data_IF_398116348709
#
_entry.id   IF_398116348709
#
_cell.length_a   1.000
_cell.length_b   1.000
_cell.length_c   1.000
_cell.angle_alpha   90.00
_cell.angle_beta   90.00
_cell.angle_gamma   90.00
#
_symmetry.space_group_name_H-M   'P 1'
#
loop_
_entity.id
_entity.type
_entity.pdbx_description
1 polymer ?
#
# COMPACT_ATOMS: atom_id res chain seq x y z
N UNK A 1 13.79 2.41 -10.81
CA UNK A 1 13.78 1.35 -9.25
C UNK A 1 13.84 -0.02 -9.95
N UNK A 2 14.84 -0.57 -10.51
CA UNK A 2 15.37 -1.96 -11.18
C UNK A 2 14.69 -3.06 -9.94
N UNK A 3 14.17 -3.93 -10.15
CA UNK A 3 13.75 -5.48 -9.27
C UNK A 3 14.46 -6.30 -10.03
N UNK A 4 15.74 -6.66 -9.23
CA UNK A 4 16.88 -7.54 -8.93
C UNK A 4 16.35 -8.47 -9.00
N UNK A 5 16.39 -9.66 -10.28
CA UNK A 5 15.54 -10.99 -9.76
C UNK A 5 16.87 -11.72 -8.80
N UNK A 6 16.75 -12.58 -8.34
CA UNK A 6 17.55 -13.39 -7.33
C UNK A 6 17.73 -14.21 -8.53
N UNK A 7 19.29 -14.69 -8.71
CA UNK A 7 19.65 -15.48 -9.12
C UNK A 7 19.08 -16.73 -9.05
N UNK A 8 19.17 -17.37 -10.31
CA UNK A 8 18.05 -19.09 -10.20
C UNK A 8 19.05 -20.37 -9.45
N UNK A 9 20.12 -20.18 -8.59
CA UNK A 9 20.92 -21.67 -7.67
C UNK A 9 21.21 -21.01 -6.68
N UNK A 10 20.63 -19.97 -5.91
CA UNK A 10 21.05 -19.31 -4.40
C UNK A 10 19.97 -19.81 -3.79
N UNK A 11 20.49 -20.53 -2.53
CA UNK A 11 19.39 -20.76 -1.36
C UNK A 11 18.56 -19.52 -1.03
N UNK A 12 16.81 -19.85 -1.46
CA UNK A 12 16.32 -19.21 -1.42
C UNK A 12 15.34 -19.56 -0.12
N UNK A 13 16.18 -18.68 1.04
CA UNK A 13 15.31 -18.95 2.84
C UNK A 13 13.72 -18.88 2.13
N UNK A 14 13.62 -17.68 1.72
CA UNK A 14 11.93 -17.77 1.54
C UNK A 14 10.85 -18.71 1.10
N UNK A 15 11.18 -19.12 -0.30
CA UNK A 15 10.73 -20.27 -0.51
C UNK A 15 10.54 -21.36 0.40
N UNK A 16 12.07 -21.79 0.63
CA UNK A 16 12.10 -23.33 1.94
C UNK A 16 11.94 -22.88 3.14
N UNK A 17 11.14 -21.64 3.35
CA UNK A 17 10.42 -21.11 5.00
C UNK A 17 8.74 -22.02 4.45
N UNK A 18 8.66 -21.68 3.11
CA UNK A 18 7.23 -21.54 2.53
C UNK A 18 7.02 -23.50 2.37
N UNK A 19 7.72 -23.85 2.15
CA UNK A 19 7.79 -25.59 1.99
C UNK A 19 7.98 -26.21 3.20
N UNK A 20 8.77 -25.39 3.64
CA UNK A 20 8.37 -25.71 5.33
C UNK A 20 7.13 -25.92 6.57
N UNK A 21 7.00 -24.66 6.16
CA UNK A 21 5.43 -24.55 6.18
C UNK A 21 4.36 -24.80 5.43
N UNK A 22 4.38 -25.54 4.60
CA UNK A 22 2.86 -25.90 3.54
C UNK A 22 3.36 -27.65 4.51
N UNK A 23 4.46 -28.35 4.60
CA UNK A 23 4.63 -29.36 4.70
C UNK A 23 3.98 -29.01 6.89
N UNK A 24 4.46 -28.42 7.75
CA UNK A 24 4.14 -28.58 9.25
C UNK A 24 3.76 -27.42 9.30
N UNK A 25 2.52 -27.04 9.13
CA UNK A 25 2.05 -25.78 9.79
C UNK A 25 1.89 -25.21 11.25
N UNK A 26 2.07 -25.93 11.71
CA UNK A 26 2.58 -25.50 13.52
C UNK A 26 4.17 -25.12 13.92
N UNK A 27 4.70 -25.30 13.12
CA UNK A 27 6.43 -24.58 13.45
C UNK A 27 6.41 -23.90 13.96
N UNK A 28 7.43 -23.06 14.92
CA UNK A 28 7.55 -21.69 15.82
C UNK A 28 8.65 -21.42 14.51
N UNK A 29 8.89 -20.19 14.95
CA UNK A 29 9.92 -19.51 13.69
C UNK A 29 11.34 -19.70 14.49
N UNK A 30 11.72 -20.50 15.11
CA UNK A 30 12.97 -21.10 15.85
C UNK A 30 12.69 -22.41 15.40
N UNK A 31 12.06 -23.17 15.51
CA UNK A 31 12.18 -24.64 14.47
C UNK A 31 12.53 -24.58 13.37
N UNK A 32 11.74 -23.79 12.86
CA UNK A 32 11.71 -23.47 10.88
C UNK A 32 13.76 -22.66 11.21
N UNK A 33 14.41 -21.85 11.97
CA UNK A 33 15.69 -21.68 12.03
C UNK A 33 16.48 -23.03 12.05
N UNK A 34 16.38 -23.83 13.06
CA UNK A 34 17.04 -24.64 13.08
C UNK A 34 17.60 -25.93 12.44
N UNK A 35 15.96 -25.64 11.73
CA UNK A 35 15.57 -26.64 10.53
C UNK A 35 16.80 -26.37 8.97
N UNK A 36 16.26 -25.35 9.15
CA UNK A 36 17.17 -24.46 7.90
C UNK A 36 18.87 -24.34 8.16
N UNK A 37 18.94 -24.00 9.17
CA UNK A 37 20.82 -24.24 9.65
C UNK A 37 21.29 -25.92 9.57
N UNK A 38 20.49 -26.27 9.51
CA UNK A 38 20.61 -28.05 9.45
C UNK A 38 20.63 -28.12 8.55
N UNK A 39 20.32 -28.23 7.36
CA UNK A 39 19.74 -28.00 5.67
C UNK A 39 20.74 -27.59 5.01
N UNK A 40 21.07 -26.60 5.49
CA UNK A 40 22.05 -25.19 4.71
C UNK A 40 23.09 -24.87 5.47
N UNK A 41 23.98 -25.93 6.03
CA UNK A 41 25.08 -25.07 7.10
C UNK A 41 26.10 -24.18 6.77
N UNK A 42 26.25 -24.54 5.54
CA UNK A 42 26.66 -23.52 4.58
C UNK A 42 26.31 -21.73 4.44
N UNK A 43 25.16 -21.77 4.41
CA UNK A 43 24.40 -20.04 3.73
C UNK A 43 24.61 -19.45 5.42
N UNK A 44 24.88 -18.19 4.99
CA UNK A 44 24.79 -17.20 6.00
C UNK A 44 23.22 -16.75 6.39
N UNK A 45 23.01 -17.94 7.11
CA UNK A 45 21.29 -17.42 7.55
C UNK A 45 21.54 -16.39 8.53
N UNK A 46 20.68 -15.22 8.57
CA UNK A 46 20.93 -13.99 9.74
C UNK A 46 18.81 -14.60 9.91
N UNK A 47 19.41 -14.72 12.13
CA UNK A 47 18.06 -15.27 12.74
C UNK A 47 16.72 -13.98 12.18
N UNK A 48 16.83 -12.83 12.19
CA UNK A 48 16.50 -11.64 11.83
C UNK A 48 15.72 -11.72 10.50
N UNK A 49 15.99 -11.94 9.61
CA UNK A 49 16.05 -12.53 8.21
C UNK A 49 15.17 -13.39 7.89
N UNK A 50 15.43 -14.51 8.89
CA UNK A 50 14.87 -15.73 8.43
C UNK A 50 13.13 -15.52 9.64
N UNK A 51 13.14 -14.50 10.62
CA UNK A 51 11.74 -14.38 11.52
C UNK A 51 10.80 -13.29 10.05
N UNK A 52 11.30 -12.41 9.33
CA UNK A 52 10.93 -11.87 8.27
C UNK A 52 9.79 -12.60 7.51
N UNK A 53 11.11 -13.75 6.70
CA UNK A 53 10.51 -14.57 6.24
C UNK A 53 9.27 -15.34 6.32
N UNK A 54 9.40 -15.82 7.74
CA UNK A 54 8.52 -16.84 8.23
C UNK A 54 7.28 -16.11 8.85
N UNK A 55 7.10 -14.87 8.95
CA UNK A 55 6.02 -13.85 9.11
C UNK A 55 5.44 -13.51 7.90
N UNK A 56 6.09 -13.35 6.74
CA UNK A 56 6.07 -13.35 5.38
C UNK A 56 4.98 -15.07 4.95
N UNK A 57 5.82 -15.58 4.87
CA UNK A 57 5.23 -17.09 4.43
C UNK A 57 4.18 -17.57 5.38
N UNK A 58 4.03 -17.31 6.61
CA UNK A 58 2.89 -17.87 7.69
C UNK A 58 1.47 -16.59 7.00
N UNK A 59 1.26 -15.17 6.41
CA UNK A 59 0.73 -14.52 5.69
C UNK A 59 0.10 -15.36 4.88
N UNK A 60 1.42 -15.44 3.83
CA UNK A 60 0.67 -16.08 2.23
C UNK A 60 -0.19 -17.09 2.58
N UNK A 61 0.37 -17.76 3.78
CA UNK A 61 -0.41 -19.27 3.78
C UNK A 61 -1.22 -19.54 4.83
N UNK A 62 -1.99 -18.09 4.90
CA UNK A 62 -2.88 -17.49 5.78
C UNK A 62 -3.42 -18.06 7.16
N UNK A 63 -1.90 -18.61 7.46
CA UNK A 63 -1.73 -19.02 9.18
C UNK A 63 -1.35 -17.90 9.85
N UNK A 64 -2.84 -17.15 9.90
CA UNK A 64 -2.72 -16.06 10.72
C UNK A 64 -2.95 -16.56 12.77
N UNK A 65 -2.08 -15.75 13.42
CA UNK A 65 -2.27 -15.82 14.75
C UNK A 65 -3.46 -15.14 14.88
N UNK A 66 -4.65 -15.81 15.46
CA UNK A 66 -6.01 -14.90 16.01
C UNK A 66 -5.95 -14.11 17.15
N UNK A 67 -4.56 -13.09 16.29
CA UNK A 67 -4.34 -11.80 17.29
C UNK A 67 -4.93 -10.52 16.57
N UNK A 68 -6.40 -9.84 17.00
CA UNK A 68 -6.73 -9.50 17.09
C UNK A 68 -6.09 -8.39 16.41
N UNK A 69 -5.69 -7.52 15.17
CA UNK A 69 -5.00 -6.58 14.30
C UNK A 69 -5.27 -5.20 15.30
N UNK A 70 -3.90 -4.77 15.74
CA UNK A 70 -4.00 -3.75 16.37
C UNK A 70 -4.49 -2.76 15.61
N UNK A 71 -5.84 -2.29 15.88
CA UNK A 71 -6.28 -1.15 15.09
C UNK A 71 -5.56 0.40 15.58
N UNK A 72 -4.84 0.54 14.42
CA UNK A 72 -3.75 1.72 14.28
C UNK A 72 -4.93 3.31 14.27
N UNK A 73 -5.56 3.28 15.30
CA UNK A 73 -6.50 4.84 15.81
C UNK A 73 -5.71 5.56 14.60
N UNK A 74 -6.02 6.03 13.63
CA UNK A 74 -5.44 7.06 13.60
C UNK A 74 -5.98 8.16 13.65
N UNK A 75 -4.55 9.10 14.03
CA UNK A 75 -5.10 10.43 13.95
C UNK A 75 -5.82 11.80 13.59
N UNK A 76 -6.69 11.53 14.98
CA UNK A 76 -8.19 12.66 14.17
C UNK A 76 -7.18 13.91 13.85
N UNK A 77 -7.40 14.39 12.66
CA UNK A 77 -6.82 15.84 12.30
C UNK A 77 -7.29 16.43 13.06
N UNK A 78 -5.89 17.35 13.53
CA UNK A 78 -5.77 18.75 14.53
C UNK A 78 -7.33 19.51 13.58
N UNK A 79 -7.83 19.97 14.57
CA UNK A 79 -9.06 21.27 14.32
C UNK A 79 -8.07 22.34 13.85
N UNK A 80 -8.08 23.07 13.09
CA UNK A 80 -7.41 24.35 12.53
C UNK A 80 -6.67 24.32 11.48
N UNK A 81 -6.40 23.26 10.98
CA UNK A 81 -5.06 23.39 9.72
C UNK A 81 -6.41 23.02 8.57
N UNK A 82 -7.00 24.32 7.73
CA UNK A 82 -7.19 24.07 6.34
C UNK A 82 -6.72 23.02 5.49
N UNK A 83 -7.14 21.56 5.40
CA UNK A 83 -6.92 21.01 4.47
C UNK A 83 -7.94 20.97 3.51
N UNK A 84 -6.96 21.96 2.05
CA UNK A 84 -8.38 21.68 0.95
C UNK A 84 -9.67 19.90 1.10
N UNK A 85 -10.21 20.49 1.45
CA UNK A 85 -11.77 19.88 1.23
C UNK A 85 -12.04 19.23 -0.07
N UNK A 86 -11.18 18.13 -0.47
CA UNK A 86 -11.58 17.86 -1.45
C UNK A 86 -13.36 17.61 -1.69
N UNK A 87 -13.79 17.98 -2.98
CA UNK A 87 -14.88 18.35 -2.61
C UNK A 87 -15.72 16.73 -3.16
N UNK A 88 -16.34 15.70 -1.83
CA UNK A 88 -16.65 14.45 -2.19
C UNK A 88 -17.87 15.03 -3.32
N UNK A 89 -18.67 15.67 -3.73
CA UNK A 89 -19.84 15.57 -4.46
C UNK A 89 -19.89 16.36 -5.74
N UNK A 90 -18.67 15.76 -6.51
CA UNK A 90 -18.40 16.75 -7.76
C UNK A 90 -19.52 15.48 -8.88
N UNK A 91 -20.40 16.71 -9.05
CA UNK A 91 -21.48 16.29 -9.90
C UNK A 91 -20.90 16.26 -11.05
N UNK A 92 -21.54 14.57 -11.40
CA UNK A 92 -21.20 14.50 -13.35
C UNK A 92 -21.07 15.10 -14.15
N UNK A 93 -22.46 15.83 -13.94
CA UNK A 93 -23.13 16.66 -15.13
C UNK A 93 -22.50 17.87 -14.81
N UNK A 94 -21.57 18.46 -13.74
CA UNK A 94 -21.41 19.94 -13.82
C UNK A 94 -19.52 19.63 -14.35
N UNK A 95 -19.13 18.17 -13.96
CA UNK A 95 -17.85 18.34 -14.85
C UNK A 95 -17.84 18.40 -16.24
N UNK A 96 -19.40 17.50 -16.92
CA UNK A 96 -19.47 17.30 -18.12
C UNK A 96 -19.58 19.27 -18.83
N UNK A 97 -20.49 19.90 -17.98
CA UNK A 97 -20.81 21.28 -18.54
C UNK A 97 -19.11 22.31 -18.66
N UNK A 98 -18.37 21.69 -17.21
CA UNK A 98 -17.06 22.40 -17.34
C UNK A 98 -16.11 22.38 -17.90
N UNK A 99 -16.33 20.98 -19.11
CA UNK A 99 -15.47 20.39 -19.97
C UNK A 99 -16.21 21.26 -21.30
N UNK A 100 -17.21 21.19 -21.69
CA UNK A 100 -17.96 21.95 -22.79
C UNK A 100 -17.55 23.38 -22.88
N UNK A 101 -17.59 24.19 -21.52
CA UNK A 101 -17.20 25.54 -21.23
C UNK A 101 -15.86 25.81 -21.50
N UNK A 102 -14.81 24.71 -21.61
CA UNK A 102 -13.41 24.31 -21.94
C UNK A 102 -13.38 24.94 -23.25
N UNK A 103 -13.96 23.72 -24.01
CA UNK A 103 -14.14 23.19 -25.30
C UNK A 103 -14.22 24.55 -26.14
N UNK A 104 -15.71 25.29 -25.47
CA UNK A 104 -16.05 26.50 -26.24
C UNK A 104 -14.87 28.26 -25.98
N UNK A 105 -14.23 27.89 -24.53
CA UNK A 105 -13.26 28.86 -24.51
C UNK A 105 -11.99 29.00 -24.86
N UNK A 106 -11.59 27.15 -25.63
CA UNK A 106 -9.83 27.25 -26.34
C UNK A 106 -8.94 27.52 -25.59
N UNK A 107 -8.98 27.74 -23.75
CA UNK A 107 -8.14 27.87 -22.96
C UNK A 107 -8.80 27.99 -21.84
N UNK A 108 -7.87 27.45 -21.06
CA UNK A 108 -8.51 27.80 -19.12
C UNK A 108 -8.05 29.13 -18.89
N UNK A 109 -7.58 30.20 -19.22
CA UNK A 109 -7.42 31.47 -19.26
C UNK A 109 -9.03 31.74 -19.66
N UNK A 110 -9.27 31.94 -20.49
CA UNK A 110 -10.83 32.58 -21.28
C UNK A 110 -11.59 31.81 -20.38
N UNK A 111 -11.48 30.64 -20.08
CA UNK A 111 -13.11 29.81 -18.90
C UNK A 111 -13.15 30.55 -17.68
N UNK A 112 -11.85 30.75 -17.17
CA UNK A 112 -11.42 31.26 -15.95
C UNK A 112 -12.09 32.69 -15.98
N UNK A 113 -12.05 33.75 -16.77
CA UNK A 113 -12.20 35.14 -17.30
C UNK A 113 -14.04 35.01 -17.77
N UNK A 114 -14.34 34.46 -18.21
CA UNK A 114 -15.87 34.07 -18.32
C UNK A 114 -16.60 33.87 -16.86
N UNK A 115 -16.25 32.68 -16.51
CA UNK A 115 -16.64 32.82 -15.37
C UNK A 115 -16.45 33.58 -13.93
N UNK A 116 -15.68 34.65 -13.74
CA UNK A 116 -15.25 35.62 -13.46
C UNK A 116 -16.38 36.78 -13.56
N UNK A 117 -16.96 36.89 -15.31
CA UNK A 117 -17.37 37.97 -15.18
C UNK A 117 -19.02 37.67 -15.06
N UNK A 118 -19.35 36.54 -15.02
CA UNK A 118 -20.71 35.64 -15.00
C UNK A 118 -20.96 35.67 -13.15
N UNK A 119 -19.90 36.06 -12.52
CA UNK A 119 -19.86 36.13 -10.99
C UNK A 119 -21.06 37.41 -11.07
N UNK A 120 -21.78 38.13 -10.65
CA UNK A 120 -22.81 39.22 -10.22
C UNK A 120 -21.74 39.35 -8.70
N UNK A 121 -21.93 40.15 -8.25
CA UNK A 121 -21.14 40.57 -6.79
C UNK A 121 -22.45 40.76 -5.91
N UNK A 122 -22.70 38.99 -5.44
CA UNK A 122 -23.25 38.94 -4.58
C UNK A 122 -22.51 39.69 -3.64
N UNK A 123 -22.95 40.91 -2.97
CA UNK A 123 -22.17 41.51 -2.26
C UNK A 123 -23.85 42.07 -1.32
N UNK A 124 -23.98 41.26 -0.01
CA UNK A 124 -24.90 41.70 0.34
C UNK A 124 -24.12 41.80 1.67
#
# INVERSE_FOLDING_TARGET
MAKKKASRGEFNMSAEIRDLLTADGTLTGREVFETLQAKFPGAQINEASCNVAFSNARKALGIRKTGRGKVVRRRRPVAGRPTAAVPQNVSLEAIRSACDLLAKAGSQEAAIGIIRSLQPLNKD
#
